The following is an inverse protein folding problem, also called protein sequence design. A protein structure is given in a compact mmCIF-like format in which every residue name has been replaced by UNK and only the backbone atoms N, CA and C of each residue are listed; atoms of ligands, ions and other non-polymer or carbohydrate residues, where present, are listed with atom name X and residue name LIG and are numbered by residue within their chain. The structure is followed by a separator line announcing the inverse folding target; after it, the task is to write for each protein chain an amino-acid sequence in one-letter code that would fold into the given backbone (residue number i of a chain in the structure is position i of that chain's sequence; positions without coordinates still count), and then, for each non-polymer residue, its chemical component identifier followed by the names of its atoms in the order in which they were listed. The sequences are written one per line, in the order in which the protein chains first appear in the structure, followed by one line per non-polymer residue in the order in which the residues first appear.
data_IF_416953512091
#
_entry.id   IF_416953512091
#
_cell.length_a   1.000
_cell.length_b   1.000
_cell.length_c   1.000
_cell.angle_alpha   90.00
_cell.angle_beta   90.00
_cell.angle_gamma   90.00
#
_symmetry.space_group_name_H-M   'P 1'
#
loop_
_entity.id
_entity.type
_entity.pdbx_description
1 polymer ?
#
# COMPACT_ATOMS: atom_id res chain seq x y z
N UNK A 1 1.94 -2.96 -20.39
CA UNK A 1 3.16 -2.73 -19.05
C UNK A 1 2.09 -3.07 -17.65
N UNK A 2 2.86 -3.22 -17.20
CA UNK A 2 2.15 -2.86 -15.68
C UNK A 2 2.68 -1.60 -14.99
N UNK A 3 2.05 -0.78 -14.53
CA UNK A 3 2.58 0.87 -13.84
C UNK A 3 1.66 0.69 -12.85
N UNK A 4 2.02 1.41 -11.29
CA UNK A 4 1.93 1.69 -9.92
C UNK A 4 1.77 2.96 -10.01
N UNK A 5 0.94 3.86 -9.50
CA UNK A 5 1.92 5.33 -8.83
C UNK A 5 2.59 5.15 -8.17
N UNK A 6 3.91 6.49 -8.11
CA UNK A 6 5.14 6.29 -7.83
C UNK A 6 6.18 5.60 -8.58
N UNK A 7 6.19 4.78 -9.32
CA UNK A 7 6.69 4.29 -10.30
C UNK A 7 7.58 5.53 -10.90
N UNK A 8 8.73 4.84 -10.97
CA UNK A 8 9.81 5.68 -11.80
C UNK A 8 9.82 5.80 -13.21
N UNK A 9 10.02 6.22 -13.89
CA UNK A 9 9.53 5.91 -15.45
C UNK A 9 10.41 6.95 -16.59
N UNK A 10 10.47 6.53 -17.26
CA UNK A 10 11.56 7.72 -18.71
C UNK A 10 11.00 7.53 -19.47
N UNK A 11 10.67 9.36 -20.43
CA UNK A 11 10.06 9.10 -21.56
C UNK A 11 10.85 8.80 -22.80
N UNK A 12 10.90 7.92 -23.37
CA UNK A 12 12.08 8.15 -24.74
C UNK A 12 12.13 8.73 -25.34
N UNK A 13 11.40 9.96 -25.38
CA UNK A 13 11.74 10.78 -26.41
C UNK A 13 12.41 12.33 -25.68
N UNK A 14 12.28 12.51 -24.51
CA UNK A 14 12.61 13.45 -24.30
C UNK A 14 14.05 13.56 -23.19
N UNK A 15 14.02 12.03 -22.91
CA UNK A 15 14.91 11.52 -21.45
C UNK A 15 15.08 11.43 -20.44
N UNK A 16 13.70 12.01 -19.89
CA UNK A 16 13.59 12.84 -18.89
C UNK A 16 13.25 11.77 -17.96
N UNK A 17 13.29 11.86 -16.63
CA UNK A 17 12.83 11.28 -15.60
C UNK A 17 11.06 11.92 -15.02
N UNK A 18 10.04 10.96 -14.78
CA UNK A 18 9.12 11.07 -13.92
C UNK A 18 8.16 9.85 -13.19
N UNK A 19 8.06 10.73 -12.44
CA UNK A 19 7.19 9.84 -11.28
C UNK A 19 5.69 9.66 -11.87
N UNK A 20 5.21 8.83 -11.72
CA UNK A 20 3.72 7.85 -12.29
C UNK A 20 3.03 8.67 -11.19
N UNK A 21 2.10 9.97 -11.33
CA UNK A 21 1.47 11.03 -10.58
C UNK A 21 -0.18 10.32 -10.64
N UNK A 22 -0.67 9.08 -12.26
CA UNK A 22 -2.17 9.09 -12.39
C UNK A 22 -1.94 8.78 -13.49
N UNK A 23 -3.10 7.98 -13.90
CA UNK A 23 -3.80 7.32 -15.27
C UNK A 23 -4.97 7.89 -15.28
N UNK A 24 -4.20 8.03 -16.83
CA UNK A 24 -6.13 8.58 -17.71
C UNK A 24 -5.74 7.13 -18.67
N UNK A 25 -7.71 7.41 -19.47
CA UNK A 25 -7.54 6.06 -20.89
C UNK A 25 -6.56 6.55 -21.88
N UNK A 26 -5.56 5.73 -21.97
CA UNK A 26 -4.41 6.14 -22.95
C UNK A 26 -3.64 6.60 -22.62
N UNK A 27 -3.39 7.33 -21.49
CA UNK A 27 -2.48 8.55 -20.86
C UNK A 27 -1.36 7.76 -19.72
N UNK A 28 -0.91 8.25 -19.26
CA UNK A 28 0.03 8.61 -18.15
C UNK A 28 0.33 9.62 -17.20
N UNK A 29 -0.13 10.32 -16.59
CA UNK A 29 0.11 11.20 -16.03
C UNK A 29 1.94 11.33 -15.55
N UNK A 30 2.37 11.66 -15.41
CA UNK A 30 4.08 11.95 -15.05
C UNK A 30 4.25 13.52 -14.14
N UNK A 31 4.74 13.17 -13.23
CA UNK A 31 5.39 14.33 -12.32
C UNK A 31 6.72 14.11 -12.81
N UNK A 32 6.95 15.47 -12.86
CA UNK A 32 8.92 15.47 -13.36
C UNK A 32 9.44 16.48 -12.31
N UNK A 33 10.96 16.57 -12.15
CA UNK A 33 11.39 17.20 -11.06
C UNK A 33 11.39 18.44 -11.15
N UNK A 34 10.45 19.16 -11.42
CA UNK A 34 9.70 20.80 -11.53
C UNK A 34 8.58 20.62 -10.47
N UNK A 35 7.86 20.08 -10.15
CA UNK A 35 6.48 19.42 -9.96
C UNK A 35 5.66 19.70 -11.32
N UNK A 36 5.92 19.63 -12.15
CA UNK A 36 4.83 20.01 -13.70
C UNK A 36 4.51 18.78 -14.16
N UNK A 37 3.09 18.37 -14.55
CA UNK A 37 2.20 17.15 -14.95
C UNK A 37 2.12 17.37 -16.38
N UNK A 38 2.76 16.50 -16.18
CA UNK A 38 2.74 15.71 -17.59
C UNK A 38 2.06 14.87 -18.41
N UNK A 39 1.55 14.74 -19.65
CA UNK A 39 0.82 12.89 -19.81
C UNK A 39 1.85 12.76 -20.63
N UNK A 40 1.86 11.52 -20.94
CA UNK A 40 2.50 10.52 -21.78
C UNK A 40 2.06 9.14 -21.88
N UNK A 41 2.05 8.86 -23.55
CA UNK A 41 2.19 7.67 -24.09
C UNK A 41 2.49 6.41 -23.64
N UNK A 42 1.82 5.44 -22.98
CA UNK A 42 2.31 4.54 -22.24
C UNK A 42 3.14 2.97 -23.14
N UNK A 43 3.16 3.32 -24.62
CA UNK A 43 4.53 3.28 -25.13
C UNK A 43 5.15 3.82 -25.14
N UNK A 44 5.67 5.04 -24.75
CA UNK A 44 6.42 5.64 -24.91
C UNK A 44 7.51 6.37 -23.57
N UNK A 45 7.22 5.00 -22.59
CA UNK A 45 7.37 5.00 -21.43
C UNK A 45 7.95 3.90 -20.91
N UNK A 46 9.66 3.62 -20.17
CA UNK A 46 10.53 2.95 -20.15
C UNK A 46 10.17 2.85 -18.51
N UNK A 47 10.28 1.71 -17.76
CA UNK A 47 10.34 1.55 -15.97
C UNK A 47 11.82 1.88 -16.17
N UNK A 48 12.30 2.50 -15.17
CA UNK A 48 13.33 2.91 -14.49
C UNK A 48 13.28 2.45 -13.16
N UNK A 49 12.87 2.62 -12.53
CA UNK A 49 13.09 2.13 -10.92
C UNK A 49 11.28 1.94 -10.62
N UNK A 50 11.15 0.75 -10.01
CA UNK A 50 10.03 0.39 -9.49
C UNK A 50 9.98 1.16 -8.23
N UNK A 51 8.70 2.28 -7.80
CA UNK A 51 8.21 3.26 -6.89
C UNK A 51 8.04 2.49 -5.13
N UNK A 52 8.70 2.55 -4.92
CA UNK A 52 8.33 2.40 -3.32
C UNK A 52 7.67 3.90 -2.96
N UNK A 53 6.53 3.59 -2.91
CA UNK A 53 5.50 4.20 -2.81
C UNK A 53 6.17 4.76 -1.47
N UNK A 54 6.30 6.27 -1.25
CA UNK A 54 7.27 7.08 -0.12
C UNK A 54 5.92 6.96 0.76
N UNK A 55 6.88 6.88 1.76
CA UNK A 55 5.71 6.81 3.29
C UNK A 55 5.58 8.23 3.54
N UNK A 56 4.22 8.50 3.07
CA UNK A 56 3.65 9.36 3.48
C UNK A 56 3.23 9.78 5.16
N UNK A 57 3.02 10.74 5.64
CA UNK A 57 2.52 10.62 7.06
C UNK A 57 1.26 10.26 7.52
N UNK A 58 0.38 10.25 6.18
CA UNK A 58 -1.02 9.74 6.42
C UNK A 58 -1.10 8.62 6.27
N UNK A 59 -0.41 7.88 5.70
CA UNK A 59 0.31 6.56 5.64
C UNK A 59 0.39 5.74 7.34
N UNK A 60 1.20 6.31 7.93
CA UNK A 60 1.62 5.83 9.01
C UNK A 60 0.39 6.01 10.18
N UNK A 61 0.12 7.48 9.83
CA UNK A 61 -1.23 7.39 10.65
C UNK A 61 -1.85 6.12 10.65
N UNK A 62 -2.49 5.88 9.37
CA UNK A 62 -3.35 4.96 8.93
C UNK A 62 -2.69 3.33 9.73
N UNK A 63 -1.49 3.14 9.42
CA UNK A 63 -1.00 2.07 9.89
C UNK A 63 -1.15 2.21 11.69
N UNK A 64 -0.82 2.79 12.18
CA UNK A 64 -0.92 2.70 13.84
C UNK A 64 -2.56 3.06 14.04
N UNK A 65 -3.39 3.23 13.18
CA UNK A 65 -4.74 2.89 13.40
C UNK A 65 -5.40 1.81 13.36
N UNK A 66 -4.85 1.10 11.96
CA UNK A 66 -4.90 -0.50 12.07
C UNK A 66 -4.37 -1.30 12.95
N UNK A 67 -2.79 -0.71 13.46
CA UNK A 67 -2.77 -2.02 14.83
C UNK A 67 -3.19 -1.74 15.90
N UNK A 68 -4.22 -0.68 16.37
CA UNK A 68 -4.65 0.25 17.31
C UNK A 68 -5.64 -1.06 17.26
N UNK A 69 -6.66 -0.92 16.20
CA UNK A 69 -8.01 -1.53 15.62
C UNK A 69 -7.49 -3.26 15.81
N UNK A 70 -6.33 -4.22 15.33
CA UNK A 70 -5.74 -5.24 15.46
C UNK A 70 -5.87 -5.55 16.98
N UNK A 71 -5.05 -4.94 17.54
CA UNK A 71 -5.13 -5.25 19.28
C UNK A 71 -6.42 -5.38 20.05
N UNK A 72 -7.13 -4.17 19.71
CA UNK A 72 -8.63 -4.34 20.08
C UNK A 72 -9.58 -5.91 19.66
N UNK A 73 -9.54 -5.97 18.69
CA UNK A 73 -10.05 -7.68 18.10
C UNK A 73 -9.28 -8.49 18.58
N UNK A 74 -7.91 -8.49 18.81
CA UNK A 74 -7.05 -9.08 19.40
C UNK A 74 -7.43 -9.94 20.79
N UNK A 75 -7.76 -8.58 21.89
CA UNK A 75 -7.72 -9.23 23.02
C UNK A 75 -9.25 -9.20 23.42
N UNK A 76 -10.12 -9.03 22.56
CA UNK A 76 -11.13 -9.23 22.52
C UNK A 76 -11.58 -10.81 22.16
N UNK A 77 -11.12 -11.52 21.34
CA UNK A 77 -10.97 -12.36 20.90
C UNK A 77 -10.38 -13.56 21.98
N UNK A 78 -8.99 -12.82 22.38
CA UNK A 78 -8.40 -13.49 23.43
C UNK A 78 -9.30 -13.78 24.96
N UNK A 79 -10.14 -13.01 25.29
CA UNK A 79 -10.87 -12.76 26.54
C UNK A 79 -11.92 -13.83 26.26
N UNK A 80 -12.68 -13.40 25.53
CA UNK A 80 -13.96 -14.29 24.92
C UNK A 80 -13.50 -16.24 24.48
N UNK A 81 -12.21 -16.03 24.03
CA UNK A 81 -11.92 -17.76 24.52
C UNK A 81 -11.24 -17.95 26.17
N UNK A 82 -10.57 -17.25 26.82
CA UNK A 82 -10.15 -17.53 27.83
C UNK A 82 -11.44 -17.73 28.64
N UNK A 83 -12.31 -17.11 28.83
CA UNK A 83 -13.58 -17.12 29.10
C UNK A 83 -14.49 -18.60 28.68
N UNK A 84 -14.16 -19.23 27.72
CA UNK A 84 -14.18 -21.01 27.22
C UNK A 84 -13.98 -21.73 27.73
N UNK A 85 -12.78 -21.06 28.52
CA UNK A 85 -12.38 -22.32 29.25
C UNK A 85 -10.82 -22.28 29.05
N UNK A 86 -10.45 -22.05 27.75
CA UNK A 86 -9.21 -22.03 27.15
C UNK A 86 -7.66 -21.56 27.80
N UNK A 87 -6.55 -22.46 28.06
CA UNK A 87 -5.81 -22.17 28.98
C UNK A 87 -4.47 -21.02 28.07
N UNK A 88 -4.18 -20.16 29.18
CA UNK A 88 -3.33 -18.93 28.92
C UNK A 88 -2.57 -18.93 27.39
N UNK A 89 -2.10 -19.89 26.97
CA UNK A 89 -1.07 -20.43 25.79
C UNK A 89 -2.19 -20.58 24.86
N UNK A 90 -3.40 -20.73 25.21
CA UNK A 90 -4.28 -20.78 23.95
C UNK A 90 -4.67 -19.70 23.28
N UNK A 91 -5.03 -18.94 24.83
CA UNK A 91 -5.64 -17.32 24.21
C UNK A 91 -4.81 -16.25 24.02
N UNK A 92 -3.15 -16.66 24.45
CA UNK A 92 -2.39 -15.60 24.25
C UNK A 92 -1.90 -16.21 22.55
N UNK A 93 -2.41 -17.04 22.32
CA UNK A 93 -1.51 -17.31 20.61
C UNK A 93 -2.83 -16.99 19.80
N UNK A 94 -4.08 -17.16 20.01
CA UNK A 94 -4.96 -16.57 19.34
C UNK A 94 -5.27 -15.17 19.71
N UNK A 95 -5.02 -14.62 20.36
CA UNK A 95 -4.96 -13.00 20.64
C UNK A 95 -3.70 -12.39 19.47
N UNK A 96 -2.67 -12.86 19.45
CA UNK A 96 -1.11 -12.82 18.46
C UNK A 96 -2.09 -12.89 17.01
N UNK A 97 -2.60 -14.18 16.57
CA UNK A 97 -2.70 -13.95 15.63
C UNK A 97 -4.05 -13.19 15.12
N UNK A 98 -4.90 -13.03 15.59
CA UNK A 98 -6.29 -12.38 14.95
C UNK A 98 -6.02 -11.29 14.79
N UNK A 99 -5.12 -10.72 16.08
CA UNK A 99 -3.93 -8.91 15.71
C UNK A 99 -3.87 -9.09 14.71
N UNK A 100 -2.40 -9.74 14.36
CA UNK A 100 -2.13 -10.07 13.45
C UNK A 100 -2.71 -10.12 12.33
N UNK A 101 -3.68 -11.25 11.57
CA UNK A 101 -4.03 -11.09 10.48
C UNK A 101 -5.08 -10.18 10.26
N UNK A 102 -6.09 -9.10 11.22
CA UNK A 102 -6.54 -7.95 11.01
C UNK A 102 -5.71 -6.89 10.72
N UNK A 103 -4.48 -6.81 11.25
CA UNK A 103 -3.71 -5.74 10.55
C UNK A 103 -3.00 -6.07 9.45
N UNK A 104 -2.78 -7.35 8.87
CA UNK A 104 -2.54 -7.70 7.74
C UNK A 104 -3.55 -7.51 6.62
N UNK A 105 -4.88 -7.92 6.95
CA UNK A 105 -5.95 -7.90 6.29
C UNK A 105 -6.37 -6.43 6.03
N UNK A 106 -5.84 -5.64 6.74
CA UNK A 106 -6.22 -3.82 6.79
C UNK A 106 -5.06 -2.97 5.95
N UNK A 107 -4.35 -3.51 6.34
CA UNK A 107 -3.09 -3.12 5.14
C UNK A 107 -2.79 -3.94 3.85
N UNK A 108 -3.33 -4.77 3.36
CA UNK A 108 -3.46 -5.34 2.17
C UNK A 108 -4.77 -5.10 1.81
N UNK A 109 -5.76 -4.52 2.05
CA UNK A 109 -7.09 -3.76 1.36
C UNK A 109 -7.11 -2.11 1.12
N UNK A 110 -6.11 -1.62 1.91
CA UNK A 110 -6.61 -0.43 2.35
C UNK A 110 -4.84 0.38 1.68
N UNK A 111 -3.89 -0.53 1.75
CA UNK A 111 -2.30 0.30 1.61
C UNK A 111 -1.79 -0.32 0.56
N UNK A 112 -2.46 -1.40 -0.29
CA UNK A 112 -1.74 -2.03 -1.09
C UNK A 112 -1.37 -1.36 -2.23
N UNK A 113 -0.65 -0.91 -2.76
CA UNK A 113 -0.78 -0.23 -4.16
C UNK A 113 -1.47 -1.00 -5.38
N UNK A 114 -2.42 -0.57 -5.87
CA UNK A 114 -2.87 -0.71 -6.98
C UNK A 114 -1.94 -0.90 -8.11
N UNK A 115 -1.66 -2.02 -8.45
CA UNK A 115 -1.00 -2.17 -10.14
C UNK A 115 -2.13 -2.15 -11.42
N UNK A 116 -2.24 -1.35 -12.14
CA UNK A 116 -3.03 -1.17 -13.26
C UNK A 116 -2.22 -1.79 -14.45
N UNK A 117 -2.74 -2.50 -15.34
CA UNK A 117 -2.43 -2.60 -16.63
C UNK A 117 -2.41 -1.37 -17.46
N UNK A 118 -1.32 -1.20 -18.22
CA UNK A 118 -1.66 -0.41 -19.00
C UNK A 118 -1.28 -0.16 -20.47
#
# INVERSE_FOLDING_TARGET
MMLALGDVVRVRGDKELGTVAGLAPGAVLLRTSGDTVRTAHPTDIEMVARGSMPKTQTTEVTYLVFIAVGVIVGMLTGVTVGQLGAGLVLSAALTLSSSASVVSLLTSLFLRPRRIRV
#
